data_IF_875739446443
#
_entry.id   IF_875739446443
#
_cell.length_a   1.000
_cell.length_b   1.000
_cell.length_c   1.000
_cell.angle_alpha   90.00
_cell.angle_beta   90.00
_cell.angle_gamma   90.00
#
_symmetry.space_group_name_H-M   'P 1'
#
loop_
_entity.id
_entity.type
_entity.pdbx_description
1 polymer ?
#
# COMPACT_ATOMS: atom_id res chain seq x y z
N UNK A 1 12.13 27.54 -16.24
CA UNK A 1 11.12 26.86 -15.43
C UNK A 1 10.46 25.87 -16.81
N UNK A 2 11.60 24.73 -16.53
CA UNK A 2 11.06 23.58 -17.41
C UNK A 2 9.73 22.95 -17.07
N UNK A 3 8.93 23.05 -18.04
CA UNK A 3 7.42 22.13 -17.88
C UNK A 3 7.07 21.24 -17.15
N UNK A 4 6.61 20.98 -16.33
CA UNK A 4 6.17 19.22 -16.25
C UNK A 4 6.37 18.90 -16.69
N UNK A 5 7.47 17.01 -16.27
CA UNK A 5 7.37 16.29 -17.92
C UNK A 5 6.57 15.40 -17.51
N UNK A 6 5.38 15.80 -18.15
CA UNK A 6 4.15 14.58 -18.43
C UNK A 6 4.64 13.44 -17.93
N UNK A 7 5.22 12.89 -19.00
CA UNK A 7 5.66 11.56 -18.63
C UNK A 7 6.09 11.21 -17.45
N UNK A 8 7.03 11.63 -16.58
CA UNK A 8 7.51 11.35 -15.19
C UNK A 8 6.18 11.38 -14.70
N UNK A 9 5.66 12.35 -14.68
CA UNK A 9 4.25 12.46 -14.13
C UNK A 9 3.25 11.45 -13.90
N UNK A 10 3.00 11.04 -15.23
CA UNK A 10 1.99 9.93 -15.30
C UNK A 10 2.72 8.62 -14.98
N UNK A 11 4.04 8.57 -14.61
CA UNK A 11 4.90 7.47 -13.97
C UNK A 11 4.73 7.41 -12.79
N UNK A 12 4.65 8.53 -12.05
CA UNK A 12 4.28 8.65 -10.55
C UNK A 12 2.62 8.66 -10.07
N UNK A 13 1.72 8.77 -11.16
CA UNK A 13 0.53 8.63 -11.14
C UNK A 13 0.13 7.15 -10.90
N UNK A 14 0.61 6.08 -11.99
CA UNK A 14 0.61 4.39 -12.16
C UNK A 14 1.43 4.07 -10.91
N UNK A 15 2.40 4.31 -10.69
CA UNK A 15 2.65 3.78 -9.38
C UNK A 15 2.04 4.23 -7.76
N UNK A 16 1.41 5.54 -7.74
CA UNK A 16 0.29 5.82 -6.57
C UNK A 16 -0.46 4.88 -6.72
N UNK A 17 -1.48 5.04 -8.19
CA UNK A 17 -2.24 3.60 -8.73
C UNK A 17 -2.17 2.28 -7.71
N UNK A 18 -0.94 1.77 -8.07
CA UNK A 18 -0.59 0.63 -7.56
C UNK A 18 -0.92 0.61 -6.26
N UNK A 19 -0.10 1.33 -5.30
CA UNK A 19 -0.32 1.46 -4.15
C UNK A 19 -1.43 1.64 -3.06
N UNK A 20 -2.08 2.53 -4.14
CA UNK A 20 -3.56 2.89 -3.48
C UNK A 20 -4.86 1.17 -3.72
N UNK A 21 -4.19 0.22 -4.82
CA UNK A 21 -4.94 -0.78 -4.90
C UNK A 21 -4.30 -1.73 -3.60
N UNK A 22 -3.02 -1.50 -3.29
CA UNK A 22 -2.71 -2.36 -1.99
C UNK A 22 -3.35 -1.96 -0.83
N UNK A 23 -3.62 -0.73 -0.62
CA UNK A 23 -4.25 -0.35 0.60
C UNK A 23 -5.49 -1.08 0.12
N UNK A 24 -6.40 -0.31 -0.50
CA UNK A 24 -7.65 -0.77 -0.47
C UNK A 24 -7.60 -2.15 -0.83
N UNK A 25 -7.15 -3.17 -0.96
CA UNK A 25 -6.79 -4.59 -1.11
C UNK A 25 -7.05 -5.30 1.09
N UNK A 26 -6.27 -4.55 1.60
CA UNK A 26 -5.75 -4.61 3.37
C UNK A 26 -7.50 -4.03 3.25
N UNK A 27 -7.76 -2.84 2.89
CA UNK A 27 -9.11 -2.42 3.69
C UNK A 27 -10.41 -3.37 3.40
N UNK A 28 -10.49 -3.69 1.85
CA UNK A 28 -11.46 -4.30 2.04
C UNK A 28 -11.16 -6.04 2.44
N UNK A 29 -10.25 -6.29 2.55
CA UNK A 29 -10.06 -7.78 3.40
C UNK A 29 -10.33 -7.76 5.04
N UNK A 30 -9.92 -6.55 5.27
CA UNK A 30 -10.27 -6.59 6.89
C UNK A 30 -11.49 -6.41 6.94
N UNK A 31 -12.04 -5.59 6.42
CA UNK A 31 -13.71 -5.77 6.25
C UNK A 31 -14.63 -6.86 6.47
N UNK A 32 -14.02 -7.92 5.49
CA UNK A 32 -14.57 -8.88 5.31
C UNK A 32 -13.95 -9.57 6.35
N UNK A 33 -12.82 -9.64 7.15
CA UNK A 33 -12.41 -10.63 7.87
C UNK A 33 -13.04 -10.20 9.44
N UNK A 34 -13.30 -9.27 9.66
CA UNK A 34 -13.66 -8.25 11.28
C UNK A 34 -15.33 -8.20 10.75
N UNK A 35 -16.43 -8.40 11.73
CA UNK A 35 -17.42 -8.45 12.12
C UNK A 35 -18.23 -7.47 11.95
N UNK A 36 -16.88 -6.74 13.29
CA UNK A 36 -17.83 -5.33 13.80
C UNK A 36 -17.43 -4.08 12.88
N UNK A 37 -17.61 -2.97 12.43
CA UNK A 37 -17.72 -2.17 11.32
C UNK A 37 -16.74 -1.36 12.21
N UNK A 38 -16.69 -0.86 13.30
CA UNK A 38 -15.94 -0.10 14.29
C UNK A 38 -14.52 -0.48 14.78
N UNK A 39 -14.40 -1.78 14.56
CA UNK A 39 -13.18 -3.00 14.88
C UNK A 39 -12.56 -2.69 13.25
N UNK A 40 -12.93 -2.93 12.45
CA UNK A 40 -12.62 -2.79 11.10
C UNK A 40 -12.19 -1.55 10.77
N UNK A 41 -12.88 -0.83 11.10
CA UNK A 41 -11.73 1.02 10.63
C UNK A 41 -10.95 1.14 11.66
N UNK A 42 -10.81 1.01 13.36
CA UNK A 42 -10.07 1.15 13.86
C UNK A 42 -8.70 0.25 13.24
N UNK A 43 -9.09 -1.37 13.24
CA UNK A 43 -7.93 -1.90 12.52
C UNK A 43 -6.86 -1.43 11.32
N UNK A 44 -7.49 -0.86 10.44
CA UNK A 44 -7.16 -0.27 9.18
C UNK A 44 -6.49 0.92 9.57
N UNK A 45 -7.41 1.87 10.31
CA UNK A 45 -6.86 3.47 10.09
C UNK A 45 -5.68 3.04 11.06
N UNK A 46 -5.40 2.19 12.24
CA UNK A 46 -3.74 1.87 13.45
C UNK A 46 -2.64 1.54 12.04
N UNK A 47 -3.46 0.41 11.32
CA UNK A 47 -2.27 0.10 10.11
C UNK A 47 -1.53 0.68 9.78
N UNK A 48 -2.56 1.91 8.82
CA UNK A 48 -1.69 2.90 8.09
C UNK A 48 -1.10 3.90 9.12
N UNK A 49 -1.62 4.06 10.06
CA UNK A 49 -0.56 5.01 10.99
C UNK A 49 0.55 4.34 11.20
N UNK A 50 0.20 3.31 11.89
CA UNK A 50 1.67 2.56 12.17
C UNK A 50 3.09 2.51 11.04
N UNK A 51 2.20 2.14 9.93
CA UNK A 51 2.82 2.10 8.52
C UNK A 51 3.61 3.64 8.41
N UNK A 52 2.73 4.33 8.37
CA UNK A 52 3.38 5.81 7.89
C UNK A 52 4.48 6.43 9.01
N UNK A 53 4.25 5.96 10.08
CA UNK A 53 5.37 5.98 11.40
C UNK A 53 6.53 5.41 11.25
N UNK A 54 6.14 4.04 10.47
CA UNK A 54 7.83 3.17 10.29
C UNK A 54 8.29 3.81 8.87
N UNK A 55 7.55 4.01 8.10
CA UNK A 55 8.11 4.49 7.28
C UNK A 55 8.84 5.85 7.09
N UNK A 56 8.81 6.91 8.35
CA UNK A 56 9.09 7.92 8.81
C UNK A 56 10.36 7.90 9.46
N UNK A 57 9.98 6.78 10.64
CA UNK A 57 11.13 6.03 11.32
C UNK A 57 12.53 5.44 10.59
N UNK A 58 12.01 4.88 9.85
CA UNK A 58 12.91 3.69 8.61
C UNK A 58 13.67 5.11 8.07
N UNK A 59 13.21 5.90 7.51
CA UNK A 59 14.66 7.12 6.74
C UNK A 59 15.35 7.88 7.71
N UNK A 60 14.88 7.54 9.35
CA UNK A 60 16.21 8.53 10.20
C UNK A 60 16.46 7.06 10.76
N UNK A 61 16.59 6.32 10.77
CA UNK A 61 17.32 4.97 11.54
C UNK A 61 18.23 4.56 11.04
N UNK A 62 19.21 4.10 11.72
CA UNK A 62 20.60 3.80 10.92
C UNK A 62 19.97 2.11 10.54
N UNK A 63 21.16 1.54 9.88
CA UNK A 63 21.31 0.39 8.86
C UNK A 63 20.77 -0.69 9.38
N UNK A 64 20.23 -1.02 11.27
CA UNK A 64 20.26 -1.93 11.69
C UNK A 64 19.07 -2.20 11.72
N UNK A 65 17.68 -1.35 11.93
CA UNK A 65 16.39 -1.23 12.43
C UNK A 65 15.84 -0.87 10.96
N UNK A 66 16.65 0.37 10.64
CA UNK A 66 15.81 0.99 9.21
C UNK A 66 15.35 -0.15 8.08
N UNK A 67 15.82 -1.04 7.96
CA UNK A 67 15.34 -1.84 6.69
C UNK A 67 14.06 -2.81 6.83
N UNK A 68 14.22 -2.86 8.20
CA UNK A 68 12.97 -3.35 8.95
C UNK A 68 11.70 -2.90 8.91
N UNK A 69 11.85 -1.81 9.23
CA UNK A 69 10.61 -0.64 9.81
C UNK A 69 10.37 -0.31 8.25
N UNK A 70 11.30 -0.12 6.96
CA UNK A 70 10.67 0.37 5.62
C UNK A 70 9.98 -0.78 5.33
N UNK A 71 10.47 -1.94 5.09
CA UNK A 71 9.52 -3.03 4.82
C UNK A 71 8.46 -3.49 5.10
N UNK A 72 8.00 -2.91 6.24
CA UNK A 72 7.25 -3.13 7.44
C UNK A 72 5.78 -2.38 6.71
N UNK A 73 6.32 -0.72 6.60
CA UNK A 73 5.48 0.25 5.55
C UNK A 73 5.19 0.01 4.53
N UNK A 74 3.83 0.16 4.34
CA UNK A 74 3.18 -0.09 3.08
C UNK A 74 3.55 0.93 1.88
N UNK A 75 4.68 2.42 2.33
CA UNK A 75 4.60 3.22 2.12
C UNK A 75 5.77 4.00 1.51
N UNK A 76 6.61 2.43 1.78
CA UNK A 76 8.19 2.54 1.18
C UNK A 76 8.36 1.77 -0.38
N UNK A 77 6.93 0.85 -0.55
CA UNK A 77 7.40 1.08 -1.90
C UNK A 77 6.85 1.75 -2.79
N UNK A 78 6.69 2.86 -2.39
CA UNK A 78 6.18 4.38 -3.75
C UNK A 78 6.81 5.35 -2.93
N UNK A 79 8.11 5.86 -4.26
CA UNK A 79 8.76 6.87 -3.84
C UNK A 79 8.70 8.19 -5.00
N UNK A 80 7.66 8.71 -5.08
CA UNK A 80 7.47 10.05 -6.21
C UNK A 80 8.30 10.65 -6.40
N UNK A 81 9.65 11.55 -5.20
CA UNK A 81 11.03 11.94 -5.44
C UNK A 81 11.81 11.13 -6.66
N UNK A 82 12.15 9.61 -6.26
CA UNK A 82 12.81 8.89 -6.81
C UNK A 82 12.44 8.85 -8.52
N UNK A 83 11.14 8.77 -8.53
CA UNK A 83 10.04 8.43 -9.57
C UNK A 83 10.64 9.61 -11.04
N UNK A 84 10.68 10.81 -10.18
CA UNK A 84 10.70 11.97 -10.68
C UNK A 84 12.09 12.66 -11.69
N UNK A 85 13.52 11.76 -10.38
CA UNK A 85 14.87 12.08 -10.68
C UNK A 85 15.61 10.89 -11.68
N UNK A 86 15.09 9.55 -11.24
CA UNK A 86 15.31 8.64 -11.76
C UNK A 86 14.80 7.91 -12.74
N UNK A 87 12.96 8.35 -12.57
CA UNK A 87 11.91 7.26 -13.80
C UNK A 87 11.91 6.17 -12.52
N UNK A 88 10.04 5.63 -13.15
CA UNK A 88 9.84 4.20 -12.63
C UNK A 88 11.12 2.99 -12.64
N UNK A 89 10.83 2.94 -11.32
CA UNK A 89 11.55 1.28 -11.09
C UNK A 89 10.10 0.36 -10.95
N UNK A 90 9.81 -0.19 -11.75
CA UNK A 90 8.90 -1.28 -12.02
C UNK A 90 8.55 -2.24 -11.12
N UNK A 91 9.77 -2.62 -10.66
CA UNK A 91 9.43 -3.51 -9.36
C UNK A 91 8.76 -3.48 -8.09
N UNK A 92 8.63 -2.32 -7.62
CA UNK A 92 7.62 -1.93 -6.44
C UNK A 92 6.63 -1.84 -6.52
N UNK A 93 5.68 -1.22 -7.85
CA UNK A 93 4.72 -0.88 -8.08
C UNK A 93 3.99 -2.36 -8.16
N UNK A 94 5.05 -2.99 -9.01
CA UNK A 94 4.37 -4.33 -9.43
C UNK A 94 4.16 -4.95 -8.54
N UNK A 95 4.99 -5.26 -7.70
CA UNK A 95 4.83 -5.93 -6.55
C UNK A 95 3.45 -5.33 -5.41
N UNK A 96 3.15 -4.59 -5.74
CA UNK A 96 2.13 -3.41 -4.67
C UNK A 96 0.60 -3.76 -5.55
N UNK A 97 0.44 -4.16 -7.07
CA UNK A 97 -0.22 -4.30 -7.24
C UNK A 97 -0.91 -5.87 -7.48
N UNK A 98 0.26 -6.82 -7.46
CA UNK A 98 -0.05 -8.36 -7.18
C UNK A 98 -0.84 -8.47 -5.96
N UNK A 99 -0.30 -7.52 -4.92
CA UNK A 99 -0.46 -8.22 -3.50
C UNK A 99 -1.98 -7.22 -3.23
N UNK A 100 -2.36 -6.04 -3.76
CA UNK A 100 -3.84 -5.44 -3.77
C UNK A 100 -4.39 -6.61 -4.90
N UNK A 101 -4.52 -6.78 -6.00
CA UNK A 101 -5.23 -8.10 -6.49
C UNK A 101 -5.32 -9.15 -5.64
N UNK A 102 -4.58 -10.03 -5.10
CA UNK A 102 -4.34 -11.12 -4.53
C UNK A 102 -5.18 -10.79 -3.03
N UNK A 103 -5.11 -9.55 -2.36
CA UNK A 103 -5.99 -9.43 -1.26
C UNK A 103 -7.14 -9.12 -1.61
N UNK A 104 -7.76 -8.42 -2.68
CA UNK A 104 -9.02 -8.13 -3.03
C UNK A 104 -9.60 -9.55 -3.82
N UNK A 105 -8.98 -10.65 -4.31
CA UNK A 105 -9.54 -11.70 -4.90
C UNK A 105 -9.46 -12.61 -3.61
N UNK A 106 -9.12 -12.54 -2.38
CA UNK A 106 -9.04 -13.34 -1.28
C UNK A 106 -10.54 -12.93 -0.32
N UNK A 107 -10.31 -11.65 -0.62
CA UNK A 107 -11.86 -10.76 0.24
C UNK A 107 -13.15 -11.21 -0.80
N UNK A 108 -13.27 -11.24 -1.73
CA UNK A 108 -14.23 -11.52 -2.61
C UNK A 108 -14.61 -13.25 -2.43
N UNK A 109 -13.36 -14.30 -2.43
CA UNK A 109 -14.29 -15.74 -1.60
C UNK A 109 -14.32 -15.92 -0.48
N UNK A 110 -13.86 -14.80 0.42
CA UNK A 110 -14.24 -14.90 1.60
C UNK A 110 -15.31 -14.37 2.11
N UNK A 111 -16.07 -13.01 1.22
CA UNK A 111 -17.35 -12.50 1.22
C UNK A 111 -18.64 -13.38 0.50
N UNK A 112 -18.16 -14.56 -0.48
CA UNK A 112 -18.57 -15.33 -0.89
C UNK A 112 -19.28 -16.60 0.13
N UNK A 113 -18.53 -16.80 0.67
CA UNK A 113 -18.41 -17.99 2.09
C UNK A 113 -19.00 -17.61 3.00
N UNK A 114 -18.98 -15.84 3.04
CA UNK A 114 -19.79 -15.24 4.42
C UNK A 114 -21.10 -15.29 4.36
N UNK A 115 -21.25 -14.61 3.02
CA UNK A 115 -22.61 -14.92 2.74
C UNK A 115 -23.95 -16.59 2.42
N UNK A 116 -22.69 -17.32 2.48
CA UNK A 116 -23.52 -18.80 1.76
C UNK A 116 -23.83 -19.51 3.53
N UNK A 117 -22.78 -18.81 4.42
CA UNK A 117 -22.80 -19.24 5.69
C UNK A 117 -23.88 -18.53 6.75
N UNK A 118 -24.82 -17.78 5.95
CA UNK A 118 -25.47 -16.16 6.84
C UNK A 118 -26.92 -17.83 6.53
#
# INVERSE_FOLDING_TARGET
MSGLDLGRSAEVFAALWTLILAVMGITIICGVIIRRRGAAVAAVTGYLVVSYIAFTLGSLAGDTVGPILERLSVFSYFDGGEILRHGLDVIAPLMMAVVGAVLIGCAARLYERRDISG
#
